data_IF_311948800062
#
_entry.id   IF_311948800062
#
_cell.length_a   1.000
_cell.length_b   1.000
_cell.length_c   1.000
_cell.angle_alpha   90.00
_cell.angle_beta   90.00
_cell.angle_gamma   90.00
#
_symmetry.space_group_name_H-M   'P 1'
#
loop_
_entity.id
_entity.type
_entity.pdbx_description
1 polymer ?
#
# COMPACT_ATOMS: atom_id res chain seq x y z
N UNK A 1 -46.95 -20.68 -42.44
CA UNK A 1 -45.46 -20.30 -42.71
C UNK A 1 -45.32 -18.51 -42.54
N UNK A 2 -45.88 -18.20 -41.91
CA UNK A 2 -45.28 -16.46 -41.75
C UNK A 2 -45.16 -16.33 -40.34
N UNK A 3 -45.16 -17.24 -39.35
CA UNK A 3 -44.66 -16.76 -38.17
C UNK A 3 -43.24 -17.04 -37.60
N UNK A 4 -42.22 -18.21 -38.45
CA UNK A 4 -41.31 -18.43 -38.08
C UNK A 4 -39.85 -17.48 -38.39
N UNK A 5 -40.50 -16.35 -39.40
CA UNK A 5 -39.41 -15.24 -40.00
C UNK A 5 -39.03 -14.36 -38.85
N UNK A 6 -40.30 -14.44 -37.90
CA UNK A 6 -39.81 -12.95 -37.49
C UNK A 6 -39.04 -13.30 -35.82
N UNK A 7 -39.00 -15.03 -35.72
CA UNK A 7 -38.02 -15.13 -34.90
C UNK A 7 -36.58 -15.06 -34.85
N UNK A 8 -36.37 -15.42 -35.79
CA UNK A 8 -35.28 -15.56 -36.54
C UNK A 8 -34.35 -14.27 -36.85
N UNK A 9 -34.94 -13.36 -37.12
CA UNK A 9 -34.93 -11.84 -37.48
C UNK A 9 -34.68 -11.23 -36.01
N UNK A 10 -35.22 -11.77 -34.85
CA UNK A 10 -35.24 -11.18 -33.26
C UNK A 10 -33.59 -11.46 -32.61
N UNK A 11 -33.71 -12.93 -32.98
CA UNK A 11 -32.18 -13.48 -32.02
C UNK A 11 -30.87 -13.03 -33.06
N UNK A 12 -31.04 -12.40 -34.28
CA UNK A 12 -29.72 -12.18 -35.28
C UNK A 12 -29.32 -10.35 -34.39
N UNK A 13 -30.82 -9.92 -33.92
CA UNK A 13 -30.27 -8.64 -33.71
C UNK A 13 -29.63 -8.78 -32.19
N UNK A 14 -29.97 -9.67 -31.31
CA UNK A 14 -29.34 -9.65 -29.56
C UNK A 14 -28.06 -10.14 -30.20
N UNK A 15 -27.58 -10.95 -31.17
CA UNK A 15 -26.10 -11.28 -30.85
C UNK A 15 -24.70 -9.73 -31.46
N UNK A 16 -25.60 -8.92 -32.16
CA UNK A 16 -24.66 -7.78 -32.25
C UNK A 16 -24.42 -6.73 -31.42
N UNK A 17 -25.53 -6.77 -30.52
CA UNK A 17 -24.93 -5.74 -29.15
C UNK A 17 -23.90 -6.00 -28.31
N UNK A 18 -23.38 -7.18 -28.50
CA UNK A 18 -22.46 -8.04 -27.56
C UNK A 18 -20.83 -7.86 -27.94
N UNK A 19 -20.72 -7.54 -28.91
CA UNK A 19 -19.18 -6.95 -29.71
C UNK A 19 -18.85 -5.46 -29.57
N UNK A 20 -18.81 -5.21 -28.36
CA UNK A 20 -18.53 -3.60 -28.35
C UNK A 20 -18.06 -3.12 -26.66
N UNK A 21 -17.46 -3.37 -26.59
CA UNK A 21 -16.76 -3.12 -25.01
C UNK A 21 -15.35 -4.31 -24.49
N UNK A 22 -14.43 -4.37 -25.06
CA UNK A 22 -13.41 -4.84 -24.37
C UNK A 22 -12.43 -3.67 -24.90
N UNK A 23 -13.15 -2.55 -24.05
CA UNK A 23 -12.05 -1.15 -23.57
C UNK A 23 -11.34 -1.94 -22.38
N UNK A 24 -9.94 -2.29 -22.32
CA UNK A 24 -9.38 -2.13 -21.13
C UNK A 24 -9.05 -0.67 -20.15
N UNK A 25 -10.62 -0.58 -19.66
CA UNK A 25 -10.80 0.46 -18.62
C UNK A 25 -9.64 -0.55 -17.52
N UNK A 26 -8.61 0.05 -17.81
CA UNK A 26 -7.55 0.25 -16.09
C UNK A 26 -8.59 1.08 -15.32
N UNK A 27 -9.13 0.02 -14.11
CA UNK A 27 -9.85 0.48 -13.21
C UNK A 27 -8.82 1.15 -12.83
N UNK A 28 -8.86 2.70 -12.34
CA UNK A 28 -8.21 3.48 -12.12
C UNK A 28 -8.32 3.23 -10.04
N UNK A 29 -7.30 2.57 -9.61
CA UNK A 29 -7.64 2.13 -8.77
C UNK A 29 -7.82 3.55 -7.96
N UNK A 30 -8.99 4.13 -6.30
CA UNK A 30 -8.77 5.14 -5.89
C UNK A 30 -7.12 5.63 -5.55
N UNK A 31 -6.33 6.31 -5.72
CA UNK A 31 -5.10 7.16 -4.92
C UNK A 31 -5.99 7.53 -3.36
N UNK A 32 -5.58 6.60 -2.58
CA UNK A 32 -5.82 7.20 -1.28
C UNK A 32 -4.60 7.88 -0.89
N UNK A 33 -5.27 9.17 -0.44
CA UNK A 33 -4.62 10.54 0.00
C UNK A 33 -3.75 10.24 1.24
N UNK A 34 -3.48 10.17 1.50
CA UNK A 34 -2.58 9.77 3.24
C UNK A 34 -2.07 11.24 3.52
N UNK A 35 -1.84 12.11 3.10
CA UNK A 35 -1.29 13.84 3.39
C UNK A 35 -2.01 14.30 4.83
N UNK A 36 -2.88 13.97 5.22
CA UNK A 36 -3.95 14.28 6.63
C UNK A 36 -3.45 13.65 7.75
N UNK A 37 -2.16 12.50 7.32
CA UNK A 37 -2.00 11.75 8.71
C UNK A 37 -0.46 12.57 9.09
N UNK A 38 -0.26 12.95 10.40
CA UNK A 38 1.12 13.28 11.12
C UNK A 38 2.01 12.67 10.43
N UNK A 39 2.51 11.94 10.49
CA UNK A 39 3.34 10.44 10.20
C UNK A 39 3.70 10.42 8.55
N UNK A 40 2.59 11.04 7.71
CA UNK A 40 3.24 10.93 6.63
C UNK A 40 4.13 12.41 5.97
N UNK A 41 4.83 12.43 4.86
CA UNK A 41 5.66 12.66 4.73
C UNK A 41 6.59 13.44 5.22
N UNK A 42 7.04 12.40 6.43
CA UNK A 42 8.41 13.55 7.54
C UNK A 42 9.36 11.99 7.32
N UNK A 43 10.28 12.31 7.78
CA UNK A 43 11.52 11.33 8.10
C UNK A 43 11.78 11.08 9.05
N UNK A 44 11.27 9.85 9.59
CA UNK A 44 11.71 9.73 11.35
C UNK A 44 12.64 8.78 11.40
N UNK A 45 13.16 9.14 11.98
CA UNK A 45 14.96 8.55 12.74
C UNK A 45 15.08 8.08 14.04
N UNK A 46 15.76 7.04 14.29
CA UNK A 46 15.93 6.62 15.94
C UNK A 46 17.52 6.32 15.53
N UNK A 47 18.20 5.89 16.72
CA UNK A 47 19.47 5.55 16.92
C UNK A 47 19.25 4.33 17.26
N UNK A 48 19.86 3.26 16.45
CA UNK A 48 19.88 1.78 16.94
C UNK A 48 21.60 1.87 17.24
N UNK A 49 21.42 0.52 18.45
CA UNK A 49 22.58 -0.12 19.16
C UNK A 49 24.57 0.23 18.48
N UNK A 50 24.44 0.22 16.54
CA UNK A 50 25.21 0.42 16.28
C UNK A 50 25.01 1.37 15.13
N UNK A 51 23.52 2.32 14.34
CA UNK A 51 23.47 2.54 13.59
C UNK A 51 21.94 3.61 13.33
N UNK A 52 21.72 4.48 12.83
CA UNK A 52 20.37 5.90 12.47
C UNK A 52 19.87 4.66 11.50
N UNK A 53 18.39 4.05 11.72
CA UNK A 53 17.40 3.76 11.18
C UNK A 53 16.33 4.77 11.16
N UNK A 54 16.10 5.46 9.64
CA UNK A 54 15.06 6.19 9.20
C UNK A 54 14.11 5.27 7.85
N UNK A 55 12.71 5.75 8.54
CA UNK A 55 11.46 5.27 7.78
C UNK A 55 10.67 6.59 7.14
N UNK A 56 10.20 6.67 5.99
CA UNK A 56 9.29 7.62 5.61
C UNK A 56 8.16 6.74 4.93
N UNK A 57 7.37 7.68 5.30
CA UNK A 57 5.45 7.36 4.59
C UNK A 57 5.69 8.19 3.43
N UNK A 58 5.40 8.07 2.28
CA UNK A 58 4.73 9.17 1.18
C UNK A 58 3.28 9.28 1.29
N UNK A 59 2.56 10.30 0.93
CA UNK A 59 1.48 10.69 0.86
C UNK A 59 0.44 9.59 -0.38
N UNK A 60 1.49 9.05 -0.98
CA UNK A 60 1.16 8.36 -2.50
C UNK A 60 0.83 7.37 -2.14
N UNK A 61 1.48 6.66 -1.21
CA UNK A 61 1.46 5.06 -0.32
C UNK A 61 2.74 4.55 -0.52
N UNK A 62 3.53 5.36 -1.02
CA UNK A 62 5.35 5.17 -1.02
C UNK A 62 5.76 4.63 0.49
N UNK A 63 6.51 3.77 0.45
CA UNK A 63 6.73 3.48 1.79
C UNK A 63 8.79 3.43 1.53
N UNK A 64 9.68 4.00 2.54
CA UNK A 64 11.06 3.71 2.38
C UNK A 64 11.47 3.80 3.76
N UNK A 65 12.76 2.63 3.94
CA UNK A 65 13.59 2.39 4.67
C UNK A 65 14.92 1.75 5.15
N UNK A 66 16.03 2.80 6.02
CA UNK A 66 16.52 2.70 5.61
C UNK A 66 17.94 2.28 6.81
N UNK A 67 19.03 1.78 7.09
CA UNK A 67 19.06 1.28 8.12
C UNK A 67 21.38 1.79 8.04
N UNK A 68 21.70 2.59 8.41
CA UNK A 68 23.03 2.69 8.61
C UNK A 68 23.70 1.71 8.01
N UNK A 69 23.88 0.46 8.79
CA UNK A 69 24.45 -1.01 8.87
C UNK A 69 25.06 -1.44 7.76
N UNK A 70 25.47 -0.50 6.89
CA UNK A 70 25.97 -1.22 5.66
C UNK A 70 25.86 -2.08 5.03
N UNK A 71 24.80 -2.52 5.25
CA UNK A 71 24.14 -3.85 4.81
C UNK A 71 23.02 -3.34 3.50
N UNK A 72 23.70 -3.78 2.13
CA UNK A 72 23.02 -3.30 1.04
C UNK A 72 21.41 -3.77 1.21
N UNK A 73 21.00 -5.15 1.80
CA UNK A 73 19.70 -5.54 1.67
C UNK A 73 19.35 -4.59 2.84
N UNK A 74 18.72 -3.04 2.19
CA UNK A 74 17.80 -2.58 2.88
C UNK A 74 16.11 -3.45 2.71
N UNK A 75 15.63 -3.25 3.94
CA UNK A 75 13.75 -4.06 3.59
C UNK A 75 12.84 -3.26 3.17
N UNK A 76 13.82 -1.83 2.38
CA UNK A 76 12.91 -1.12 1.50
C UNK A 76 13.25 -1.23 0.32
N UNK A 77 13.97 -2.30 0.04
CA UNK A 77 14.16 -3.35 -1.52
C UNK A 77 12.76 -3.66 -1.89
N UNK A 78 12.27 -4.41 -0.66
CA UNK A 78 11.52 -5.52 -0.32
C UNK A 78 10.02 -4.94 -0.62
N UNK A 79 10.11 -3.44 0.33
CA UNK A 79 8.96 -3.25 0.14
C UNK A 79 9.07 -1.79 -0.11
N UNK A 80 8.43 -1.13 -1.28
CA UNK A 80 7.84 -0.02 -1.69
C UNK A 80 6.82 0.57 -1.33
N UNK A 81 6.04 0.06 -0.70
CA UNK A 81 4.64 0.53 -0.45
C UNK A 81 3.68 0.65 0.97
N UNK A 82 2.66 1.40 1.11
CA UNK A 82 2.02 0.94 2.29
C UNK A 82 0.60 1.32 2.08
N UNK A 83 -0.20 0.82 3.23
CA UNK A 83 -1.35 0.90 2.83
C UNK A 83 -2.12 1.03 4.82
N UNK A 84 -2.69 1.89 5.01
CA UNK A 84 -3.36 2.19 6.51
C UNK A 84 -4.77 2.27 6.76
N UNK A 85 -4.76 1.78 8.13
CA UNK A 85 -6.03 1.73 8.50
C UNK A 85 -6.26 2.51 9.76
N UNK A 86 -6.60 3.63 9.50
CA UNK A 86 -7.17 4.81 10.45
C UNK A 86 -7.95 4.12 11.92
N UNK A 87 -8.90 3.21 11.42
CA UNK A 87 -9.58 2.54 12.34
C UNK A 87 -8.88 1.61 13.53
N UNK A 88 -8.20 1.01 13.08
CA UNK A 88 -6.88 -0.09 13.80
C UNK A 88 -5.60 0.31 13.74
N UNK A 89 -4.85 1.46 13.47
CA UNK A 89 -3.74 2.22 13.25
C UNK A 89 -2.90 1.17 12.99
N UNK A 90 -3.07 0.62 12.40
CA UNK A 90 -2.24 -0.42 11.87
C UNK A 90 -2.12 -0.25 9.72
N UNK A 91 -0.32 -0.12 10.02
CA UNK A 91 0.29 -0.11 8.78
C UNK A 91 0.78 -1.42 8.22
N UNK A 92 0.20 -1.91 6.92
CA UNK A 92 0.47 -2.97 6.49
C UNK A 92 1.57 -2.71 5.23
N UNK A 93 2.53 -3.52 5.23
CA UNK A 93 3.22 -2.90 4.16
C UNK A 93 3.49 -3.86 2.64
N UNK A 94 3.53 -3.06 1.13
CA UNK A 94 3.73 -3.75 0.14
C UNK A 94 4.81 -4.05 -0.12
N UNK A 95 4.91 -5.46 0.19
CA UNK A 95 6.55 -5.91 -0.30
C UNK A 95 6.64 -6.88 -1.41
N UNK A 96 7.07 -7.24 -1.79
CA UNK A 96 7.52 -8.02 -3.27
C UNK A 96 7.69 -9.27 -3.09
N UNK A 97 8.32 -9.61 -1.98
CA UNK A 97 8.79 -10.58 -1.65
C UNK A 97 8.75 -11.10 0.19
N UNK A 98 8.07 -11.46 0.92
CA UNK A 98 8.01 -11.68 2.13
C UNK A 98 9.28 -12.70 2.86
N UNK A 99 9.54 -12.58 4.14
CA UNK A 99 10.52 -13.79 4.35
C UNK A 99 9.65 -14.11 5.99
N UNK A 100 9.65 -15.42 6.79
CA UNK A 100 9.18 -15.75 7.80
C UNK A 100 9.84 -14.64 9.08
N UNK A 101 10.76 -13.91 8.77
CA UNK A 101 11.45 -12.92 9.83
C UNK A 101 10.70 -11.90 9.21
N UNK A 102 10.49 -11.13 8.34
CA UNK A 102 9.62 -9.91 7.69
C UNK A 102 8.61 -9.42 8.58
N UNK A 103 8.60 -8.22 9.34
CA UNK A 103 7.62 -7.82 10.01
C UNK A 103 6.58 -6.70 9.00
N UNK A 104 5.90 -7.28 8.18
CA UNK A 104 5.22 -6.53 7.46
C UNK A 104 3.83 -5.62 8.05
N UNK A 105 3.50 -5.85 9.03
CA UNK A 105 2.64 -5.25 9.79
C UNK A 105 3.19 -4.61 11.05
N UNK A 106 2.55 -2.71 11.16
CA UNK A 106 3.01 -2.51 11.61
C UNK A 106 2.00 -1.45 13.15
N UNK A 107 2.02 -1.46 14.21
CA UNK A 107 0.78 -0.87 14.62
C UNK A 107 1.02 0.57 15.10
N UNK A 108 0.86 1.97 14.52
CA UNK A 108 1.02 3.39 15.32
C UNK A 108 0.42 3.14 16.58
N UNK A 109 1.97 3.13 17.91
CA UNK A 109 0.69 3.44 19.10
C UNK A 109 1.59 4.91 19.61
N UNK A 110 1.71 5.77 19.28
CA UNK A 110 1.32 6.98 19.51
C UNK A 110 1.97 7.96 18.37
N UNK A 111 1.82 8.84 17.70
CA UNK A 111 2.55 9.94 16.79
C UNK A 111 1.86 11.20 17.63
N UNK A 112 3.07 11.96 17.68
CA UNK A 112 2.76 13.41 18.07
C UNK A 112 3.77 14.33 17.18
N UNK A 113 3.98 15.71 17.57
CA UNK A 113 4.95 16.67 16.33
C UNK A 113 6.32 15.85 16.06
N UNK A 114 6.77 15.50 17.31
CA UNK A 114 8.54 14.97 17.77
C UNK A 114 8.52 13.68 17.43
N UNK A 115 7.88 12.72 17.70
CA UNK A 115 7.66 11.34 17.93
C UNK A 115 6.94 10.35 16.85
N UNK A 116 7.34 9.54 17.28
CA UNK A 116 6.33 7.95 15.72
C UNK A 116 6.71 6.53 17.20
N UNK A 117 5.94 6.25 17.51
CA UNK A 117 6.57 5.08 18.29
C UNK A 117 5.59 3.83 17.61
N UNK A 118 6.08 2.89 16.69
CA UNK A 118 5.84 1.91 16.09
C UNK A 118 5.75 0.46 16.89
N UNK A 119 4.93 -0.57 16.89
CA UNK A 119 5.00 -1.78 17.29
C UNK A 119 5.44 -2.55 16.27
N UNK A 120 6.53 -3.31 16.45
CA UNK A 120 6.62 -4.45 14.98
C UNK A 120 6.74 -5.52 15.83
N UNK A 121 5.97 -6.27 15.92
CA UNK A 121 5.27 -7.57 16.83
C UNK A 121 5.71 -8.10 18.09
N UNK A 122 5.37 -6.65 18.81
CA UNK A 122 5.56 -7.17 20.33
C UNK A 122 6.93 -5.79 20.42
N UNK A 123 7.88 -5.70 19.56
CA UNK A 123 9.04 -4.55 19.57
C UNK A 123 8.27 -2.85 19.38
N UNK A 124 8.64 -2.05 20.38
CA UNK A 124 7.93 -0.99 19.91
C UNK A 124 9.18 -0.11 19.47
N UNK A 125 9.44 0.67 18.62
CA UNK A 125 10.38 1.70 18.03
C UNK A 125 10.02 2.93 18.15
N UNK A 126 11.34 3.79 18.85
CA UNK A 126 10.56 4.98 18.58
C UNK A 126 11.27 6.08 18.36
N UNK A 127 10.91 6.63 16.86
CA UNK A 127 11.57 7.31 15.92
C UNK A 127 11.42 8.99 16.36
N UNK A 128 11.95 9.65 16.03
CA UNK A 128 12.14 11.29 16.35
C UNK A 128 12.02 12.05 14.84
N UNK A 129 11.99 13.12 14.90
CA UNK A 129 12.74 14.31 13.90
C UNK A 129 13.85 14.55 13.53
#
# INVERSE_FOLDING_TARGET
>A
MKKCLSLVALVLVCTILFVGCAGNQKTKVPSIDYSKYSFVNTSWTRDAEHDTETIRFGEDGSFSYYCGCGNPVNDSDLCDGYTYDDATKTITLDCIETTDEMVTIIKIVKCDENSLHLDFDGEIRIFEK
#
